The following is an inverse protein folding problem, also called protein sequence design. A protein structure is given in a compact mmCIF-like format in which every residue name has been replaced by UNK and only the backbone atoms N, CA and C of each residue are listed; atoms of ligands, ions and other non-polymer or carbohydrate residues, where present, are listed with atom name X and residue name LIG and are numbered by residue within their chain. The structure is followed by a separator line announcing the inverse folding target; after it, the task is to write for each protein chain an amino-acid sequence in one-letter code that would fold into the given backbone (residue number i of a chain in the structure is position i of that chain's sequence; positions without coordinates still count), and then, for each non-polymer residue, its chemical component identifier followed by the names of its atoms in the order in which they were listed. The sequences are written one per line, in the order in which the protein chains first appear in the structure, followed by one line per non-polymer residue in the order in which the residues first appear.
data_IF_280531933253
#
_entry.id   IF_280531933253
#
_cell.length_a   1.000
_cell.length_b   1.000
_cell.length_c   1.000
_cell.angle_alpha   90.00
_cell.angle_beta   90.00
_cell.angle_gamma   90.00
#
_symmetry.space_group_name_H-M   'P 1'
#
loop_
_entity.id
_entity.type
_entity.pdbx_description
1 polymer ?
#
# COMPACT_ATOMS: atom_id res chain seq x y z
N UNK A 1 17.92 2.44 0.30
CA UNK A 1 17.81 2.46 1.85
C UNK A 1 17.93 0.89 2.29
N UNK A 2 18.99 0.30 3.01
CA UNK A 2 18.40 -0.58 3.29
C UNK A 2 17.51 -1.07 4.57
N UNK A 3 16.17 -2.39 4.67
CA UNK A 3 15.73 -2.41 4.97
C UNK A 3 15.72 -2.35 6.86
N UNK A 4 15.29 -1.69 8.04
CA UNK A 4 14.79 -1.70 8.66
C UNK A 4 14.04 -2.64 9.98
N UNK A 5 15.06 -3.23 10.17
CA UNK A 5 14.19 -4.69 10.93
C UNK A 5 14.52 -4.47 12.30
N UNK A 6 13.32 -4.70 13.20
CA UNK A 6 13.63 -4.73 14.98
C UNK A 6 12.73 -5.94 15.04
N UNK A 7 13.46 -6.73 16.57
CA UNK A 7 13.24 -8.04 17.18
C UNK A 7 12.08 -7.78 17.99
N UNK A 8 11.84 -6.62 17.96
CA UNK A 8 10.48 -6.21 18.44
C UNK A 8 9.76 -5.00 18.36
N UNK A 9 8.33 -4.34 18.63
CA UNK A 9 7.67 -3.59 18.60
C UNK A 9 8.16 -2.60 19.95
N UNK A 10 8.24 -2.99 20.40
CA UNK A 10 8.80 -2.32 21.94
C UNK A 10 10.58 -1.59 21.25
N UNK A 11 10.97 -2.38 20.72
CA UNK A 11 12.31 -1.74 20.38
C UNK A 11 12.63 -0.89 19.45
N UNK A 12 11.46 -0.76 18.49
CA UNK A 12 11.08 -0.37 17.04
C UNK A 12 10.71 1.00 17.27
N UNK A 13 9.61 1.56 18.83
CA UNK A 13 9.23 2.13 19.14
C UNK A 13 9.80 2.97 20.42
N UNK A 14 10.92 2.69 20.88
CA UNK A 14 12.11 3.24 21.34
C UNK A 14 12.58 4.31 21.47
N UNK A 15 13.23 5.29 21.88
CA UNK A 15 13.79 6.50 21.34
C UNK A 15 15.24 6.11 20.49
N UNK A 16 15.69 4.99 21.13
CA UNK A 16 16.85 4.48 20.60
C UNK A 16 16.65 3.85 19.10
N UNK A 17 15.42 3.12 18.96
CA UNK A 17 15.15 2.54 17.65
C UNK A 17 14.32 3.67 17.05
N UNK A 18 13.94 4.60 16.79
CA UNK A 18 13.58 5.71 16.44
C UNK A 18 14.45 6.71 15.55
N UNK A 19 15.30 7.18 16.91
CA UNK A 19 16.31 7.57 16.89
C UNK A 19 17.21 7.31 15.43
N UNK A 20 17.89 5.70 15.67
CA UNK A 20 18.49 4.67 14.38
C UNK A 20 17.73 4.69 12.83
N UNK A 21 16.02 5.15 13.05
CA UNK A 21 15.49 5.29 11.96
C UNK A 21 15.74 6.95 11.29
N UNK A 22 15.32 7.83 12.52
CA UNK A 22 15.41 9.19 11.90
C UNK A 22 17.27 9.77 11.50
N UNK A 23 18.04 9.12 12.22
CA UNK A 23 19.31 9.45 11.82
C UNK A 23 19.35 10.73 13.19
N UNK A 24 19.22 11.01 13.96
CA UNK A 24 19.09 11.99 15.36
C UNK A 24 18.75 11.66 16.18
N UNK A 25 19.19 12.16 17.54
CA UNK A 25 18.70 11.61 18.72
C UNK A 25 17.38 12.19 18.90
N UNK A 26 16.66 10.95 19.66
CA UNK A 26 14.81 11.55 19.69
C UNK A 26 14.46 11.47 21.26
N UNK A 27 14.26 12.94 22.18
CA UNK A 27 13.67 12.92 23.45
C UNK A 27 12.73 12.24 24.03
N UNK A 28 11.67 12.42 23.08
CA UNK A 28 10.40 12.00 23.39
C UNK A 28 9.90 11.39 22.59
N UNK A 29 8.81 10.03 22.75
CA UNK A 29 7.89 9.26 22.20
C UNK A 29 6.16 9.81 22.21
N UNK A 30 5.49 10.03 21.66
CA UNK A 30 4.02 9.75 21.85
C UNK A 30 3.48 8.96 20.92
N UNK A 31 2.12 7.86 21.48
CA UNK A 31 1.63 7.61 20.64
C UNK A 31 0.18 7.63 20.72
N UNK A 32 -0.87 7.24 19.99
CA UNK A 32 -2.33 7.19 19.70
C UNK A 32 -2.96 7.00 19.18
N UNK A 33 -4.01 6.70 19.21
CA UNK A 33 -5.09 5.66 18.15
C UNK A 33 -5.06 6.70 16.72
N UNK A 34 -5.08 6.25 15.74
CA UNK A 34 -5.48 6.73 14.17
C UNK A 34 -6.75 6.59 14.44
N UNK A 35 -7.56 7.41 14.41
CA UNK A 35 -8.70 7.36 14.17
C UNK A 35 -9.29 7.62 12.46
N UNK A 36 -8.80 6.84 11.87
CA UNK A 36 -9.06 6.41 10.02
C UNK A 36 -9.80 5.31 9.89
N UNK A 37 -10.78 5.43 8.57
CA UNK A 37 -10.86 4.62 7.76
C UNK A 37 -10.11 3.47 7.63
N UNK A 38 -10.10 2.01 8.23
CA UNK A 38 -9.39 1.02 7.83
C UNK A 38 -10.20 -0.48 7.42
N UNK A 39 -10.32 -0.98 6.90
CA UNK A 39 -10.85 -2.10 6.70
C UNK A 39 -10.56 -3.34 6.23
N UNK A 40 -9.09 -3.79 6.45
CA UNK A 40 -8.62 -5.06 6.50
C UNK A 40 -8.94 -5.88 7.85
N UNK A 41 -8.99 -5.05 8.43
CA UNK A 41 -8.88 -5.58 10.33
C UNK A 41 -7.70 -5.45 11.25
N UNK A 42 -6.79 -4.50 10.52
CA UNK A 42 -5.71 -3.99 11.12
C UNK A 42 -5.95 -3.03 12.24
N UNK A 43 -4.77 -2.50 12.73
CA UNK A 43 -4.63 -1.56 13.33
C UNK A 43 -3.64 -0.41 13.09
N UNK A 44 -4.55 0.82 12.88
CA UNK A 44 -3.60 2.16 13.31
C UNK A 44 -3.31 2.69 14.35
N UNK A 45 -2.04 3.29 14.64
CA UNK A 45 -1.99 4.40 15.74
C UNK A 45 -0.83 5.51 14.89
N UNK A 46 -1.04 6.74 15.42
CA UNK A 46 -0.42 7.68 15.12
C UNK A 46 1.21 7.70 16.12
N UNK A 47 2.71 7.73 15.56
CA UNK A 47 3.60 8.03 16.56
C UNK A 47 4.30 9.13 16.14
N UNK A 48 4.40 10.12 17.50
CA UNK A 48 5.56 11.11 17.17
C UNK A 48 6.41 11.05 17.74
N UNK A 49 8.00 11.43 17.43
CA UNK A 49 9.08 10.91 17.18
C UNK A 49 9.49 12.58 18.00
N UNK A 50 10.25 13.23 18.94
CA UNK A 50 10.37 14.42 19.14
C UNK A 50 12.15 14.64 19.20
N UNK A 51 12.46 15.85 18.51
CA UNK A 51 14.10 15.97 18.32
C UNK A 51 13.81 17.38 18.60
N UNK A 52 14.60 18.27 19.76
CA UNK A 52 14.89 19.40 20.08
C UNK A 52 13.71 19.87 19.77
N UNK A 53 12.27 19.67 20.25
CA UNK A 53 10.90 20.27 20.36
C UNK A 53 9.95 19.78 18.69
N UNK A 54 10.83 19.22 17.76
CA UNK A 54 10.00 19.71 16.15
C UNK A 54 9.35 17.37 16.15
N UNK A 55 8.82 17.53 16.18
CA UNK A 55 8.23 16.19 15.69
C UNK A 55 8.27 15.50 14.26
N UNK A 56 9.19 14.44 14.07
CA UNK A 56 8.39 14.14 13.38
C UNK A 56 7.37 12.57 13.73
N UNK A 57 6.45 12.59 12.44
CA UNK A 57 5.40 11.64 12.61
C UNK A 57 5.50 10.57 11.62
N UNK A 58 5.00 9.31 12.31
CA UNK A 58 5.01 8.13 11.86
C UNK A 58 3.21 7.54 12.13
N UNK A 59 2.93 6.72 10.92
CA UNK A 59 2.01 5.70 11.20
C UNK A 59 2.67 4.45 11.49
N UNK A 60 1.89 3.84 12.87
CA UNK A 60 2.06 2.33 13.02
C UNK A 60 1.17 1.56 12.44
N UNK A 61 1.20 0.68 11.62
CA UNK A 61 0.27 -0.44 11.00
C UNK A 61 0.59 -1.79 11.59
N UNK A 62 -0.54 -2.19 12.21
CA UNK A 62 -0.01 -3.84 12.93
C UNK A 62 -1.22 -5.05 12.46
N UNK A 63 -0.58 -5.82 11.66
CA UNK A 63 -1.22 -6.86 11.15
C UNK A 63 -1.74 -8.02 12.21
N UNK A 64 -2.93 -8.40 11.78
CA UNK A 64 -3.76 -9.23 12.79
C UNK A 64 -4.16 -10.26 11.29
N UNK A 65 -3.62 -11.26 11.20
CA UNK A 65 -3.58 -12.37 10.72
C UNK A 65 -5.46 -13.53 10.97
N UNK A 66 -5.53 -13.27 12.08
CA UNK A 66 -7.15 -13.27 12.52
C UNK A 66 -8.24 -12.86 11.98
N UNK A 67 -8.09 -11.56 12.12
CA UNK A 67 -8.85 -10.33 11.98
C UNK A 67 -8.67 -9.93 10.21
N UNK A 68 -7.72 -9.93 9.69
CA UNK A 68 -7.34 -9.58 8.18
C UNK A 68 -8.14 -10.70 7.41
N UNK A 69 -8.98 -9.85 6.72
CA UNK A 69 -9.73 -10.58 5.42
C UNK A 69 -8.67 -10.82 4.20
N UNK A 70 -7.83 -9.84 4.15
CA UNK A 70 -7.10 -10.01 2.99
C UNK A 70 -6.64 -11.03 3.38
N UNK A 71 -5.39 -10.70 4.23
CA UNK A 71 -4.76 -11.86 4.61
C UNK A 71 -5.19 -13.09 4.64
N UNK A 72 -5.95 -13.58 4.67
CA UNK A 72 -6.88 -14.98 5.11
C UNK A 72 -7.33 -15.55 3.82
N UNK A 73 -7.76 -14.46 3.30
CA UNK A 73 -8.63 -14.93 1.85
C UNK A 73 -7.23 -14.93 0.80
N UNK A 74 -6.11 -14.33 1.21
CA UNK A 74 -4.98 -14.77 -0.03
C UNK A 74 -3.57 -15.10 0.77
N UNK A 75 -4.04 -15.78 1.75
CA UNK A 75 -3.15 -16.63 2.51
C UNK A 75 -1.99 -16.23 2.88
N UNK A 76 -1.73 -14.93 3.23
CA UNK A 76 -0.49 -14.20 3.91
C UNK A 76 -0.44 -14.62 4.94
N UNK A 77 0.44 -15.35 5.03
CA UNK A 77 1.42 -15.90 5.95
C UNK A 77 2.44 -14.98 6.59
N UNK A 78 2.97 -13.92 5.51
CA UNK A 78 4.37 -13.04 5.90
C UNK A 78 4.09 -11.87 5.86
N UNK A 79 2.78 -11.18 5.73
CA UNK A 79 2.63 -10.06 5.65
C UNK A 79 3.21 -9.05 4.56
N UNK A 80 2.55 -9.92 3.34
CA UNK A 80 3.10 -9.61 1.73
C UNK A 80 3.86 -7.83 1.83
N UNK A 81 3.22 -6.97 3.09
CA UNK A 81 3.50 -5.55 2.37
C UNK A 81 5.21 -5.44 3.08
N UNK A 82 5.34 -6.13 4.45
CA UNK A 82 6.35 -6.28 5.73
C UNK A 82 7.63 -7.18 4.82
N UNK A 83 6.80 -8.60 3.98
CA UNK A 83 7.68 -9.17 3.23
C UNK A 83 8.20 -8.46 1.88
N UNK A 84 7.88 -7.46 1.11
CA UNK A 84 7.84 -6.99 0.69
C UNK A 84 9.64 -5.90 0.79
N UNK A 85 9.22 -5.07 1.83
CA UNK A 85 9.79 -3.93 2.47
C UNK A 85 10.65 -4.99 3.02
N UNK A 86 10.89 -5.81 3.58
CA UNK A 86 11.98 -6.94 4.20
C UNK A 86 13.01 -7.94 2.61
N UNK A 87 12.17 -8.12 1.87
CA UNK A 87 12.67 -8.36 0.94
C UNK A 87 13.70 -7.33 -0.09
N UNK A 88 13.46 -6.05 0.24
CA UNK A 88 14.36 -5.04 -0.57
C UNK A 88 13.57 -4.16 -1.93
N UNK A 89 12.49 -5.20 -1.90
CA UNK A 89 11.61 -4.31 -2.92
C UNK A 89 11.34 -2.86 -3.20
N UNK A 90 10.48 -2.95 -1.90
CA UNK A 90 10.67 -1.36 -1.47
C UNK A 90 12.02 -0.51 -1.96
N UNK A 91 12.81 -0.74 -1.93
CA UNK A 91 14.16 -0.03 -2.04
C UNK A 91 14.94 -0.28 -3.43
N UNK A 92 14.37 -0.85 -4.33
CA UNK A 92 14.16 -1.04 -5.82
C UNK A 92 13.03 -0.19 -6.59
N UNK A 93 12.03 0.48 -5.88
CA UNK A 93 11.21 1.54 -6.59
C UNK A 93 11.78 2.40 -7.59
N UNK A 94 11.11 2.66 -8.66
CA UNK A 94 11.54 4.17 -9.57
C UNK A 94 11.54 5.13 -8.36
N UNK A 95 12.75 6.15 -8.69
CA UNK A 95 12.39 7.47 -7.90
C UNK A 95 11.69 8.41 -7.85
N UNK A 96 10.41 8.15 -8.85
CA UNK A 96 9.36 8.85 -9.12
C UNK A 96 7.99 8.15 -7.88
N UNK A 97 8.57 7.51 -7.48
CA UNK A 97 8.04 6.33 -6.31
C UNK A 97 8.09 6.75 -4.86
N UNK A 98 7.11 6.57 -3.61
CA UNK A 98 7.37 6.83 -2.20
C UNK A 98 6.25 5.56 -1.84
N UNK A 99 6.80 4.60 -1.40
CA UNK A 99 6.06 3.51 -0.10
C UNK A 99 7.07 4.19 1.02
N UNK A 100 5.86 4.91 1.70
CA UNK A 100 6.55 5.74 3.07
C UNK A 100 6.70 4.22 4.42
N UNK A 101 7.09 3.25 4.14
CA UNK A 101 7.21 2.10 4.92
C UNK A 101 9.12 2.42 5.30
N UNK A 102 9.29 2.94 6.59
CA UNK A 102 10.73 3.08 6.66
C UNK A 102 11.56 2.06 7.85
N UNK A 103 10.85 1.22 8.74
CA UNK A 103 11.00 -0.21 9.23
C UNK A 103 9.74 -0.67 9.33
N UNK A 104 10.12 -2.50 10.10
CA UNK A 104 9.51 -3.13 10.10
C UNK A 104 9.67 -4.03 11.67
N UNK A 105 9.03 -4.16 12.24
CA UNK A 105 9.30 -5.14 13.44
C UNK A 105 8.32 -6.39 13.74
N UNK A 106 8.70 -7.31 14.32
CA UNK A 106 8.13 -8.42 14.77
C UNK A 106 7.13 -7.93 15.94
N UNK A 107 6.02 -8.65 16.10
CA UNK A 107 4.85 -7.77 16.92
C UNK A 107 4.17 -9.59 17.20
N UNK A 108 4.45 -9.70 18.47
CA UNK A 108 3.72 -10.95 18.41
C UNK A 108 4.02 -12.29 17.97
N UNK A 109 2.81 -12.45 17.35
CA UNK A 109 2.70 -13.43 16.44
C UNK A 109 2.58 -13.22 15.24
N UNK A 110 2.80 -12.20 14.47
CA UNK A 110 2.58 -11.22 13.18
C UNK A 110 3.87 -9.96 12.99
N UNK A 111 3.42 -9.24 12.14
CA UNK A 111 4.43 -8.32 12.05
C UNK A 111 3.53 -6.36 12.24
N UNK A 112 4.45 -5.83 12.33
CA UNK A 112 3.43 -4.43 12.28
C UNK A 112 5.03 -3.70 11.30
N UNK A 113 4.74 -2.39 10.66
CA UNK A 113 5.01 -1.93 9.97
C UNK A 113 5.34 0.01 10.45
N UNK A 114 6.05 0.04 10.28
CA UNK A 114 6.53 1.64 10.20
C UNK A 114 6.27 2.46 9.54
N UNK A 115 5.95 3.42 9.17
CA UNK A 115 5.51 4.53 8.11
C UNK A 115 5.86 5.92 8.20
N UNK A 116 6.21 6.66 7.11
CA UNK A 116 6.33 8.19 7.49
C UNK A 116 4.58 8.45 7.23
N UNK A 117 4.36 9.49 8.08
CA UNK A 117 2.99 9.93 7.93
C UNK A 117 3.09 10.99 6.64
N UNK A 118 2.26 10.27 5.76
CA UNK A 118 2.07 10.81 4.35
C UNK A 118 0.24 11.87 4.04
N UNK A 119 -0.43 11.69 5.07
CA UNK A 119 -1.26 11.87 5.22
C UNK A 119 -1.87 13.24 4.87
N UNK A 120 -1.15 14.36 4.88
CA UNK A 120 -0.90 15.86 4.12
C UNK A 120 -0.73 15.37 2.41
N UNK A 121 -0.43 14.50 2.17
CA UNK A 121 0.40 14.15 0.68
C UNK A 121 -0.93 13.46 -0.12
N UNK A 122 -2.10 12.67 0.92
CA UNK A 122 -2.74 11.77 0.05
C UNK A 122 -4.04 12.33 -0.38
N UNK A 123 -4.81 11.78 -1.69
CA UNK A 123 -5.24 12.02 -2.70
C UNK A 123 -6.60 11.76 -1.69
N UNK A 124 -7.78 13.26 -2.01
CA UNK A 124 -9.09 13.14 -1.45
C UNK A 124 -9.60 11.77 -1.30
N UNK A 125 -10.11 11.44 -0.50
CA UNK A 125 -11.21 9.70 -0.33
C UNK A 125 -12.91 10.17 -0.48
N UNK A 126 -12.90 11.22 -0.89
CA UNK A 126 -14.10 11.73 -1.23
C UNK A 126 -14.22 11.86 -2.92
N UNK A 127 -16.25 12.05 -3.00
CA UNK A 127 -16.34 12.22 -4.23
C UNK A 127 -15.58 13.95 -5.18
N UNK A 128 -14.70 14.34 -4.22
CA UNK A 128 -13.85 15.64 -5.17
C UNK A 128 -13.25 15.26 -6.03
N UNK A 129 -13.18 16.34 -7.26
CA UNK A 129 -12.79 16.01 -8.63
C UNK A 129 -11.09 16.14 -8.34
N UNK A 130 -10.48 15.05 -9.03
CA UNK A 130 -8.85 15.21 -8.92
C UNK A 130 -8.56 15.67 -10.22
N UNK A 131 -7.20 16.39 -10.38
CA UNK A 131 -7.00 16.79 -10.95
C UNK A 131 -6.28 16.35 -12.44
N UNK A 132 -6.52 16.65 -13.87
CA UNK A 132 -6.02 16.12 -14.97
C UNK A 132 -5.00 15.37 -15.06
N UNK A 133 -3.78 16.50 -14.46
CA UNK A 133 -2.18 16.39 -14.14
C UNK A 133 -1.68 14.96 -13.78
N UNK A 134 -2.52 14.90 -11.57
CA UNK A 134 -1.97 14.12 -11.13
C UNK A 134 -3.57 12.25 -11.52
N UNK A 135 -4.29 12.68 -12.63
CA UNK A 135 -4.32 11.32 -13.27
C UNK A 135 -3.05 10.97 -14.00
N UNK A 136 -3.01 11.35 -14.73
CA UNK A 136 -1.71 10.88 -15.95
C UNK A 136 -0.55 10.38 -15.17
N UNK A 137 -0.20 11.92 -14.22
CA UNK A 137 0.91 11.50 -13.42
C UNK A 137 0.99 9.83 -12.64
N UNK A 138 0.04 9.64 -12.09
CA UNK A 138 -0.44 8.50 -11.67
C UNK A 138 -0.39 7.36 -12.65
N UNK A 139 -1.01 7.40 -13.51
CA UNK A 139 -0.58 6.81 -14.67
C UNK A 139 0.73 6.08 -15.53
N UNK A 140 1.37 7.21 -14.98
CA UNK A 140 2.91 7.36 -15.72
C UNK A 140 3.82 6.70 -15.23
N UNK A 141 3.61 7.08 -13.80
CA UNK A 141 4.44 6.62 -12.81
C UNK A 141 3.98 5.11 -12.80
N UNK A 142 2.46 4.52 -12.62
CA UNK A 142 2.51 3.25 -12.24
C UNK A 142 3.13 2.15 -13.79
N UNK A 143 3.36 2.93 -14.87
CA UNK A 143 3.61 2.44 -16.03
C UNK A 143 5.37 2.45 -15.65
N UNK A 144 5.95 2.64 -15.00
CA UNK A 144 7.32 2.72 -14.98
C UNK A 144 7.15 2.10 -13.83
N UNK A 145 6.93 1.75 -12.41
CA UNK A 145 6.62 0.81 -11.58
C UNK A 145 6.39 -0.75 -12.29
N UNK A 146 5.41 -1.11 -13.47
CA UNK A 146 5.04 -2.08 -13.95
C UNK A 146 6.64 -1.94 -15.35
N UNK A 147 7.49 -1.08 -15.77
CA UNK A 147 8.35 -1.44 -16.63
C UNK A 147 9.52 -1.98 -15.43
N UNK A 148 9.91 -1.28 -14.49
CA UNK A 148 10.57 -1.35 -13.46
C UNK A 148 11.02 -2.86 -13.00
N UNK A 149 9.68 -3.17 -12.59
CA UNK A 149 9.66 -5.27 -12.50
C UNK A 149 9.14 -6.08 -13.56
N UNK A 150 9.28 -5.49 -14.38
CA UNK A 150 9.05 -6.35 -15.70
C UNK A 150 9.47 -7.80 -15.85
N UNK A 151 8.99 -8.98 -15.61
CA UNK A 151 9.42 -10.19 -15.91
C UNK A 151 10.84 -10.38 -14.61
N UNK A 152 10.87 -9.67 -13.68
CA UNK A 152 11.72 -9.60 -12.62
C UNK A 152 11.72 -11.53 -11.65
N UNK A 153 12.36 -11.93 -12.35
CA UNK A 153 12.25 -13.56 -11.44
C UNK A 153 12.46 -13.27 -9.84
N UNK A 154 12.87 -12.28 -9.14
CA UNK A 154 13.16 -12.57 -8.31
C UNK A 154 12.16 -12.56 -7.12
N UNK A 155 10.61 -12.07 -7.61
CA UNK A 155 9.71 -11.73 -7.39
C UNK A 155 8.92 -12.87 -7.04
N UNK A 156 9.48 -13.74 -7.67
CA UNK A 156 9.33 -15.50 -7.82
C UNK A 156 9.15 -16.18 -6.14
N UNK A 157 10.49 -15.08 -5.51
CA UNK A 157 10.62 -15.82 -3.92
C UNK A 157 9.08 -15.90 -3.22
N UNK A 158 9.24 -17.30 -2.48
CA UNK A 158 7.69 -17.25 -1.73
C UNK A 158 7.83 -16.85 -0.85
N UNK A 159 8.95 -16.15 0.06
CA UNK A 159 9.23 -15.57 1.12
C UNK A 159 9.01 -14.13 1.28
N UNK A 160 8.45 -13.94 -0.08
CA UNK A 160 7.80 -12.34 -0.46
C UNK A 160 6.03 -12.40 -0.22
N UNK A 161 5.79 -13.49 -0.19
CA UNK A 161 4.28 -13.80 0.19
C UNK A 161 3.33 -13.28 -1.13
N UNK A 162 3.73 -12.91 -2.42
CA UNK A 162 3.24 -12.25 -3.12
C UNK A 162 2.11 -13.12 -3.43
N UNK A 163 0.41 -12.55 -3.54
CA UNK A 163 -0.70 -12.96 -3.63
C UNK A 163 -0.83 -14.23 -4.62
N UNK A 164 -1.39 -15.06 -4.75
CA UNK A 164 -1.47 -16.36 -5.86
C UNK A 164 -2.63 -15.22 -7.09
N UNK A 165 -2.27 -15.27 -8.35
CA UNK A 165 -3.48 -14.71 -9.25
C UNK A 165 -5.02 -15.15 -9.07
N UNK A 166 -5.61 -16.53 -8.95
CA UNK A 166 -6.26 -17.02 -8.30
C UNK A 166 -6.81 -16.26 -7.58
N UNK A 167 -6.43 -16.45 -6.09
CA UNK A 167 -6.88 -15.80 -4.81
C UNK A 167 -7.18 -14.42 -5.04
N UNK A 168 -6.33 -13.74 -5.59
CA UNK A 168 -6.00 -12.19 -5.74
C UNK A 168 -7.70 -11.31 -6.64
N UNK A 169 -8.07 -12.51 -8.01
CA UNK A 169 -9.28 -12.51 -8.39
C UNK A 169 -10.73 -12.94 -8.19
N UNK A 170 -10.46 -13.74 -7.13
CA UNK A 170 -11.76 -14.37 -6.83
C UNK A 170 -11.63 -13.66 -5.19
N UNK A 171 -11.45 -13.52 -4.35
CA UNK A 171 -10.67 -12.77 -3.43
C UNK A 171 -12.35 -12.14 -2.87
N UNK A 172 -13.11 -11.58 -3.29
CA UNK A 172 -14.44 -10.96 -2.99
C UNK A 172 -15.95 -12.00 -3.84
N UNK A 173 -14.98 -12.43 -5.05
CA UNK A 173 -16.31 -13.68 -5.46
C UNK A 173 -17.45 -13.89 -4.52
N UNK A 174 -18.47 -13.98 -5.25
CA UNK A 174 -19.95 -14.73 -4.83
C UNK A 174 -19.58 -15.93 -3.49
N UNK A 175 -19.17 -16.82 -3.82
CA UNK A 175 -18.63 -18.44 -3.38
C UNK A 175 -17.86 -18.03 -2.26
N UNK A 176 -16.69 -17.04 -2.07
CA UNK A 176 -15.94 -17.16 -1.54
C UNK A 176 -16.80 -16.01 -0.19
N UNK A 177 -16.93 -14.82 -0.48
CA UNK A 177 -17.88 -14.50 0.33
C UNK A 177 -19.15 -15.23 1.39
N UNK A 178 -20.11 -15.95 0.26
CA UNK A 178 -20.72 -16.35 1.01
C UNK A 178 -20.46 -17.74 2.20
N UNK A 179 -19.19 -18.99 1.86
CA UNK A 179 -18.09 -19.16 2.61
C UNK A 179 -18.02 -18.58 3.92
N UNK A 180 -17.47 -17.43 4.06
CA UNK A 180 -16.73 -16.52 4.86
C UNK A 180 -17.94 -16.52 5.98
N UNK A 181 -19.24 -15.76 5.33
CA UNK A 181 -20.25 -15.25 6.12
C UNK A 181 -20.97 -16.51 6.67
N UNK A 182 -20.77 -17.88 6.38
CA UNK A 182 -21.01 -19.46 6.59
C UNK A 182 -20.76 -19.95 7.95
N UNK A 183 -19.45 -19.15 8.24
CA UNK A 183 -18.33 -19.69 8.60
C UNK A 183 -18.36 -18.69 10.03
N UNK A 184 -19.32 -17.81 10.07
CA UNK A 184 -19.53 -16.75 11.25
C UNK A 184 -18.36 -15.69 11.24
N UNK A 185 -17.52 -15.43 9.93
CA UNK A 185 -16.55 -14.66 9.74
C UNK A 185 -17.34 -13.34 9.26
N UNK A 186 -17.96 -12.67 10.26
CA UNK A 186 -18.89 -11.53 9.22
C UNK A 186 -17.44 -10.36 9.59
N UNK A 187 -17.49 -9.48 8.38
CA UNK A 187 -17.17 -8.44 7.93
C UNK A 187 -17.73 -7.48 7.11
N UNK A 188 -17.49 -5.98 7.39
CA UNK A 188 -18.52 -5.07 6.61
C UNK A 188 -18.00 -5.40 5.09
N UNK A 189 -16.65 -5.05 4.64
CA UNK A 189 -16.44 -5.03 3.61
C UNK A 189 -16.90 -7.10 2.56
N UNK A 190 -17.28 -7.65 3.10
CA UNK A 190 -18.02 -8.97 3.02
C UNK A 190 -19.09 -9.08 2.73
N UNK A 191 -19.79 -8.15 3.54
CA UNK A 191 -21.62 -7.59 3.94
C UNK A 191 -21.50 -6.82 2.53
N UNK A 192 -20.69 -5.76 2.40
CA UNK A 192 -20.75 -4.94 1.50
C UNK A 192 -20.88 -5.89 0.20
N UNK A 193 -20.07 -6.66 -0.29
CA UNK A 193 -19.60 -7.30 -1.16
C UNK A 193 -20.44 -8.09 -1.54
N UNK A 194 -21.00 -9.03 -0.63
CA UNK A 194 -22.44 -9.81 -0.72
C UNK A 194 -22.79 -8.77 -1.37
N UNK A 195 -23.65 -7.67 -0.45
CA UNK A 195 -24.69 -7.16 -1.69
C UNK A 195 -24.23 -6.33 -3.21
N UNK A 196 -23.33 -6.01 -3.02
CA UNK A 196 -22.68 -5.44 -4.00
C UNK A 196 -23.21 -6.16 -5.11
N UNK A 197 -22.70 -7.88 -5.45
CA UNK A 197 -22.99 -8.93 -6.17
C UNK A 197 -24.67 -8.95 -6.32
N UNK A 198 -25.55 -8.63 -5.65
CA UNK A 198 -27.05 -9.04 -5.28
C UNK A 198 -27.33 -7.72 -6.17
N UNK A 199 -26.82 -6.46 -5.98
CA UNK A 199 -27.29 -5.56 -6.83
C UNK A 199 -26.56 -5.50 -8.65
N UNK A 200 -25.45 -5.99 -8.56
CA UNK A 200 -24.83 -6.34 -10.05
C UNK A 200 -26.07 -7.42 -10.53
N UNK A 201 -26.46 -8.69 -9.94
CA UNK A 201 -27.43 -9.19 -10.65
C UNK A 201 -28.68 -8.48 -10.94
N UNK A 202 -29.00 -7.63 -10.23
CA UNK A 202 -30.36 -7.12 -10.84
C UNK A 202 -29.96 -6.21 -12.03
N UNK A 203 -28.82 -5.51 -11.69
CA UNK A 203 -28.82 -3.83 -12.89
C UNK A 203 -28.09 -4.04 -13.98
N UNK A 204 -27.06 -5.15 -13.57
CA UNK A 204 -26.24 -5.48 -14.57
C UNK A 204 -26.28 -5.91 -16.15
N UNK A 205 -26.11 -5.42 -17.42
CA UNK A 205 -26.26 -5.96 -18.79
C UNK A 205 -25.99 -7.58 -18.35
N UNK A 206 -27.07 -8.19 -19.37
CA UNK A 206 -27.85 -9.24 -19.18
C UNK A 206 -26.53 -10.62 -20.11
N UNK A 207 -25.22 -9.41 -20.48
CA UNK A 207 -24.44 -10.09 -21.48
C UNK A 207 -22.87 -9.70 -20.35
N UNK A 208 -23.14 -8.95 -19.70
CA UNK A 208 -21.98 -8.65 -18.23
C UNK A 208 -22.34 -9.70 -16.96
N UNK A 209 -23.28 -10.13 -16.91
CA UNK A 209 -23.49 -11.14 -16.46
C UNK A 209 -22.95 -12.55 -16.69
N UNK A 210 -23.74 -12.86 -17.84
CA UNK A 210 -22.96 -13.90 -18.31
C UNK A 210 -21.72 -14.07 -18.62
N UNK A 211 -20.94 -13.45 -18.52
CA UNK A 211 -19.45 -13.48 -18.47
C UNK A 211 -18.46 -13.58 -17.24
N UNK A 212 -19.34 -12.84 -16.42
CA UNK A 212 -18.73 -12.73 -15.20
C UNK A 212 -18.98 -14.32 -14.42
N UNK A 213 -20.20 -14.36 -14.90
CA UNK A 213 -20.67 -16.12 -14.31
C UNK A 213 -20.10 -17.45 -14.68
N UNK A 214 -19.79 -17.14 -15.93
CA UNK A 214 -18.36 -18.01 -16.91
C UNK A 214 -17.24 -17.54 -15.64
N UNK A 215 -16.65 -16.62 -15.61
CA UNK A 215 -15.38 -16.68 -14.93
C UNK A 215 -15.26 -16.91 -13.71
N UNK A 216 -16.31 -16.77 -12.76
CA UNK A 216 -16.62 -17.41 -11.54
C UNK A 216 -16.75 -19.26 -11.56
N UNK A 217 -17.78 -19.71 -12.67
CA UNK A 217 -17.33 -21.16 -12.76
C UNK A 217 -16.02 -21.69 -13.31
N UNK A 218 -14.99 -21.05 -14.11
CA UNK A 218 -14.29 -21.40 -14.66
C UNK A 218 -13.35 -20.69 -14.72
N UNK A 219 -12.24 -19.78 -13.55
CA UNK A 219 -11.57 -19.00 -14.01
C UNK A 219 -9.88 -19.24 -15.08
N UNK A 220 -9.75 -20.51 -15.62
CA UNK A 220 -8.61 -21.28 -16.27
C UNK A 220 -8.63 -19.85 -17.53
N UNK A 221 -9.81 -19.57 -18.68
CA UNK A 221 -9.53 -18.99 -19.53
C UNK A 221 -9.40 -17.72 -19.27
N UNK A 222 -9.51 -16.91 -18.34
CA UNK A 222 -8.41 -15.99 -17.79
C UNK A 222 -7.23 -15.98 -17.93
N UNK A 223 -6.79 -16.21 -16.68
CA UNK A 223 -6.07 -16.80 -15.72
C UNK A 223 -4.56 -17.28 -17.36
N UNK A 224 -5.03 -18.27 -18.13
CA UNK A 224 -4.45 -18.94 -19.43
C UNK A 224 -4.31 -17.12 -20.38
N UNK A 225 -5.13 -16.19 -20.23
CA UNK A 225 -4.77 -15.18 -21.29
C UNK A 225 -4.03 -13.90 -20.65
N UNK A 226 -4.19 -13.93 -19.31
CA UNK A 226 -2.97 -13.04 -18.69
C UNK A 226 -1.66 -13.64 -18.40
N UNK A 227 -1.50 -15.37 -18.30
CA UNK A 227 -0.33 -15.64 -18.49
C UNK A 227 0.52 -15.70 -20.21
N UNK A 228 -0.43 -15.42 -20.89
CA UNK A 228 0.56 -14.70 -21.81
C UNK A 228 0.82 -13.36 -22.46
N UNK A 229 0.27 -12.33 -21.70
CA UNK A 229 0.83 -11.11 -21.20
C UNK A 229 2.51 -11.42 -20.03
N UNK A 230 3.21 -9.83 -20.53
CA UNK A 230 4.16 -9.86 -19.36
C UNK A 230 3.93 -9.75 -17.99
N UNK A 231 4.38 -10.45 -17.54
CA UNK A 231 4.47 -10.43 -15.64
C UNK A 231 4.96 -9.04 -15.10
N UNK A 232 4.50 -8.22 -14.10
CA UNK A 232 5.47 -7.53 -13.29
C UNK A 232 4.61 -7.74 -11.66
N UNK A 233 5.42 -6.76 -10.78
CA UNK A 233 4.85 -6.66 -9.50
C UNK A 233 3.85 -5.28 -9.59
N UNK A 234 2.92 -5.82 -9.69
CA UNK A 234 1.49 -5.67 -9.42
C UNK A 234 0.87 -5.00 -8.31
N UNK A 235 0.19 -3.79 -7.59
CA UNK A 235 0.22 -3.36 -6.59
C UNK A 235 -1.54 -4.39 -5.70
N UNK A 236 -2.00 -4.25 -6.92
CA UNK A 236 -3.09 -4.81 -6.60
C UNK A 236 -4.22 -4.46 -6.22
N UNK A 237 -4.15 -3.23 -5.54
CA UNK A 237 -5.48 -1.81 -4.91
C UNK A 237 -5.11 -0.95 -5.29
N UNK A 238 -4.78 -0.44 -6.57
CA UNK A 238 -4.14 0.97 -7.26
C UNK A 238 -5.20 1.36 -7.47
N UNK A 239 -5.85 2.36 -5.94
CA UNK A 239 -7.38 3.28 -6.12
C UNK A 239 -6.53 4.75 -5.08
N UNK A 240 -7.45 5.68 -5.71
CA UNK A 240 -7.15 6.80 -4.85
C UNK A 240 -7.04 7.28 -3.44
N UNK A 241 -7.40 5.95 -2.46
CA UNK A 241 -7.65 5.82 -1.21
C UNK A 241 -5.70 5.41 -0.72
N UNK A 242 -5.38 4.79 -1.47
CA UNK A 242 -4.13 4.33 -1.85
C UNK A 242 -2.55 5.04 -2.53
N UNK A 243 -3.46 6.37 -3.15
CA UNK A 243 -2.43 7.56 -3.60
C UNK A 243 -2.11 8.84 -3.16
N UNK A 244 -1.28 9.13 -2.96
CA UNK A 244 -0.97 10.50 -3.19
C UNK A 244 0.35 11.53 -3.44
N UNK A 245 0.43 12.81 -4.04
CA UNK A 245 1.05 13.09 -4.37
C UNK A 245 2.21 14.27 -3.51
N UNK A 246 3.37 13.65 -3.05
CA UNK A 246 4.10 13.97 -2.68
C UNK A 246 4.71 15.10 -3.24
N UNK A 247 4.71 16.31 -2.90
CA UNK A 247 5.15 17.49 -3.01
C UNK A 247 6.50 18.15 -1.37
N UNK A 248 7.54 17.81 -1.42
CA UNK A 248 8.15 18.56 -0.56
C UNK A 248 7.89 19.78 -0.48
N UNK A 249 7.22 20.44 0.42
CA UNK A 249 6.68 22.07 0.71
C UNK A 249 7.85 22.15 0.73
N UNK A 250 8.96 23.70 0.22
CA UNK A 250 9.83 24.71 1.62
C UNK A 250 8.93 24.33 2.53
N UNK A 251 9.76 24.16 3.84
CA UNK A 251 9.44 23.99 4.84
C UNK A 251 9.13 25.07 5.85
N UNK A 252 7.91 25.79 5.82
CA UNK A 252 7.74 27.31 6.73
C UNK A 252 8.41 27.80 7.42
N UNK A 253 9.45 27.00 8.32
CA UNK A 253 9.72 27.61 9.33
C UNK A 253 11.24 28.06 9.66
N UNK A 254 11.60 27.59 8.21
CA UNK A 254 12.96 28.36 7.98
C UNK A 254 12.91 29.37 7.63
N UNK A 255 11.81 30.00 6.35
CA UNK A 255 11.54 31.28 5.90
C UNK A 255 11.14 32.54 6.89
N UNK A 256 10.56 31.93 8.26
CA UNK A 256 9.99 32.98 9.38
C UNK A 256 11.37 33.68 10.17
N UNK A 257 12.51 33.50 9.55
CA UNK A 257 14.04 33.91 10.62
C UNK A 257 14.60 34.61 9.85
N UNK A 258 14.64 35.02 8.30
CA UNK A 258 15.27 35.77 7.28
C UNK A 258 16.50 35.36 7.00
N UNK A 259 16.66 33.82 7.40
CA UNK A 259 17.55 33.29 6.65
C UNK A 259 17.34 32.74 5.18
N UNK A 260 18.17 33.34 3.77
CA UNK A 260 17.86 33.30 2.74
C UNK A 260 17.79 31.55 2.99
N UNK A 261 16.78 30.72 2.01
CA UNK A 261 16.63 28.92 2.08
C UNK A 261 17.97 28.25 1.86
N UNK A 262 18.68 27.93 3.18
CA UNK A 262 19.47 26.97 2.97
C UNK A 262 19.07 25.83 2.00
N UNK A 263 19.47 26.07 0.69
CA UNK A 263 19.13 24.78 -0.22
C UNK A 263 20.57 23.80 0.48
N UNK A 264 19.38 22.83 1.24
CA UNK A 264 20.31 21.83 1.60
C UNK A 264 20.06 21.00 0.16
N UNK A 265 21.29 20.80 -0.19
CA UNK A 265 21.93 19.86 -1.17
C UNK A 265 21.08 18.27 -1.33
N UNK A 266 19.94 18.71 -1.89
CA UNK A 266 20.14 17.35 -2.52
C UNK A 266 21.00 16.95 -3.48
N UNK A 267 21.22 15.37 -3.88
CA UNK A 267 21.64 15.15 -4.67
C UNK A 267 21.13 15.15 -6.02
N UNK A 268 21.39 16.45 -6.66
CA UNK A 268 21.02 16.59 -8.01
C UNK A 268 21.36 18.18 -8.26
N UNK A 269 22.09 18.69 -7.87
CA UNK A 269 22.58 20.04 -8.49
C UNK A 269 22.12 20.28 -9.87
N UNK A 270 21.16 20.67 -10.02
CA UNK A 270 20.63 22.04 -11.00
C UNK A 270 19.13 22.52 -10.59
N UNK A 271 18.97 23.81 -10.49
CA UNK A 271 17.89 24.30 -10.37
C UNK A 271 16.82 24.17 -11.16
N UNK A 272 16.13 22.78 -11.10
CA UNK A 272 15.22 22.34 -12.11
C UNK A 272 14.22 22.11 -11.14
N UNK A 273 13.30 22.12 -11.00
CA UNK A 273 11.78 22.11 -10.48
C UNK A 273 11.60 20.96 -9.89
N UNK A 274 11.82 20.37 -8.11
CA UNK A 274 11.47 18.97 -7.50
C UNK A 274 10.18 18.59 -8.55
N UNK A 275 10.68 17.32 -9.07
CA UNK A 275 9.55 16.33 -9.88
C UNK A 275 8.95 15.79 -8.75
N UNK A 276 7.46 16.31 -8.77
CA UNK A 276 6.61 15.53 -7.33
C UNK A 276 6.35 14.02 -7.30
N UNK A 277 6.10 13.48 -6.95
CA UNK A 277 6.46 11.75 -6.77
C UNK A 277 5.37 11.37 -5.98
N UNK A 278 4.74 10.23 -6.55
CA UNK A 278 3.77 9.47 -6.18
C UNK A 278 3.66 8.67 -4.98
N UNK A 279 2.71 8.92 -3.62
CA UNK A 279 2.99 8.28 -2.40
C UNK A 279 1.85 6.86 -3.37
N UNK A 280 2.33 5.90 -2.57
CA UNK A 280 1.89 4.46 -2.77
C UNK A 280 1.85 3.91 -1.58
N UNK A 281 0.24 3.71 -1.26
CA UNK A 281 0.12 2.91 0.47
C UNK A 281 -0.35 1.50 -0.18
N UNK A 282 -0.34 0.89 1.22
CA UNK A 282 -1.24 -0.61 1.17
C UNK A 282 -0.82 -1.84 0.06
N UNK A 283 0.37 -2.45 0.19
CA UNK A 283 0.95 -3.83 -0.73
C UNK A 283 0.12 -4.98 -0.05
N UNK A 284 -1.12 -4.74 0.43
CA UNK A 284 -1.55 -5.78 0.80
C UNK A 284 -2.39 -6.95 -0.45
N UNK A 285 -2.38 -6.31 -1.38
CA UNK A 285 -3.10 -7.16 -2.39
C UNK A 285 -1.99 -7.36 -3.45
N UNK A 286 -0.86 -6.77 -3.55
CA UNK A 286 0.27 -7.02 -4.73
C UNK A 286 0.66 -8.70 -4.98
N UNK A 287 0.14 -8.41 -6.17
CA UNK A 287 0.80 -10.23 -7.16
C UNK A 287 1.85 -9.74 -7.56
N UNK A 288 2.26 -11.57 -8.47
CA UNK A 288 2.84 -10.85 -9.28
C UNK A 288 2.06 -11.70 -10.94
N UNK A 289 2.37 -10.71 -11.78
CA UNK A 289 0.59 -10.55 -12.64
C UNK A 289 0.92 -9.84 -14.07
N UNK A 290 0.05 -9.65 -15.13
CA UNK A 290 -0.08 -9.05 -15.87
C UNK A 290 -0.01 -7.51 -15.31
N UNK A 291 0.24 -6.56 -15.80
CA UNK A 291 -0.26 -4.86 -15.99
C UNK A 291 -1.47 -4.23 -15.75
N UNK A 292 -2.46 -4.84 -16.72
CA UNK A 292 -3.76 -4.66 -17.17
C UNK A 292 -4.24 -5.23 -15.73
N UNK A 293 -3.85 -5.70 -14.45
CA UNK A 293 -4.69 -6.05 -13.49
C UNK A 293 -4.91 -4.49 -12.58
N UNK A 294 -3.45 -3.93 -12.41
CA UNK A 294 -3.79 -1.96 -11.84
C UNK A 294 -4.65 -1.55 -12.71
N UNK A 295 -4.29 -1.54 -14.04
CA UNK A 295 -5.33 -0.34 -14.95
C UNK A 295 -6.52 -0.87 -14.66
N UNK A 296 -7.15 -2.15 -14.84
CA UNK A 296 -8.91 -2.58 -14.87
C UNK A 296 -8.79 -1.95 -13.43
N UNK A 297 -8.36 -2.31 -12.65
CA UNK A 297 -8.53 -1.97 -10.67
C UNK A 297 -8.74 -0.19 -10.56
N UNK A 298 -7.88 0.56 -11.20
CA UNK A 298 -7.75 1.94 -11.10
C UNK A 298 -9.27 2.58 -12.30
N UNK A 299 -9.15 2.22 -13.09
CA UNK A 299 -10.65 2.70 -14.16
C UNK A 299 -12.27 2.34 -13.69
N UNK A 300 -11.85 1.19 -12.94
CA UNK A 300 -13.10 1.15 -12.37
C UNK A 300 -13.81 1.57 -11.34
#
# INVERSE_FOLDING_TARGET
MRARLFESLGQMLSADGLASIIGSPVDQVERGPLDVEHFSGNTLEQVRAYQDGRAVRFVLKRFDPKRDWIMRLTHDSEVREVALFRGGVFARMPDLLIVPTVAAARDERSWASLMLDVSEWLAPNDDSRIASEDLRRYLDHLAVLHARFMEDESLLKPSLGLSALRDFILILSPAVVQRELEQGRAHPVLEWARQGWQIFDEVAPPEARRVVKKLQQDLRPLLRALSRAPRTLVHGDFKFANLGIWQPAPQPELVAQGAEPVAEAAPGGDGAPFEPRTVILDWQDATFGSPLLDIGYFLA
#
